data_IF_650050131619
#
_entry.id   IF_650050131619
#
_cell.length_a   1.000
_cell.length_b   1.000
_cell.length_c   1.000
_cell.angle_alpha   90.00
_cell.angle_beta   90.00
_cell.angle_gamma   90.00
#
_symmetry.space_group_name_H-M   'P 1'
#
loop_
_entity.id
_entity.type
_entity.pdbx_description
1 polymer ?
#
# COMPACT_ATOMS: atom_id res chain seq x y z
N UNK A 1 -90.52 -95.58 23.19
CA UNK A 1 -89.54 -94.48 23.88
C UNK A 1 -89.33 -93.61 22.69
N UNK A 2 -89.29 -92.32 22.76
CA UNK A 2 -88.96 -91.39 21.53
C UNK A 2 -87.17 -91.59 21.68
N UNK A 3 -86.85 -91.54 20.21
CA UNK A 3 -85.47 -90.85 20.08
C UNK A 3 -85.22 -89.60 19.91
N UNK A 4 -84.58 -88.81 20.86
CA UNK A 4 -84.55 -87.71 20.72
C UNK A 4 -83.51 -86.72 19.68
N UNK A 5 -83.09 -85.55 19.34
CA UNK A 5 -82.72 -85.27 18.34
C UNK A 5 -82.42 -85.72 17.07
N UNK A 6 -84.08 -85.82 16.59
CA UNK A 6 -84.17 -86.34 15.05
C UNK A 6 -83.31 -87.65 14.85
N UNK A 7 -83.08 -88.53 15.77
CA UNK A 7 -82.94 -90.03 16.19
C UNK A 7 -83.86 -90.61 15.49
N UNK A 8 -83.89 -91.96 14.31
CA UNK A 8 -84.92 -93.21 14.06
C UNK A 8 -85.04 -93.88 14.66
N UNK A 9 -86.01 -94.57 15.21
CA UNK A 9 -86.97 -95.34 15.94
C UNK A 9 -87.10 -96.64 15.01
N UNK A 10 -86.49 -97.88 15.40
CA UNK A 10 -86.79 -99.22 14.53
C UNK A 10 -87.31 -100.49 15.92
N UNK A 11 -88.24 -100.93 15.55
CA UNK A 11 -88.31 -102.17 16.50
C UNK A 11 -87.86 -103.82 15.90
N UNK A 12 -86.62 -104.24 16.67
CA UNK A 12 -86.07 -105.55 16.37
C UNK A 12 -86.51 -106.61 17.29
N UNK A 13 -87.02 -107.63 17.42
CA UNK A 13 -87.18 -108.64 18.27
C UNK A 13 -87.82 -108.05 19.98
N UNK A 14 -88.86 -107.41 19.80
CA UNK A 14 -89.51 -106.70 20.98
C UNK A 14 -88.21 -105.91 21.71
N UNK A 15 -87.33 -105.37 21.20
CA UNK A 15 -86.47 -104.10 21.70
C UNK A 15 -86.29 -103.12 20.65
N UNK A 16 -86.49 -101.68 21.46
CA UNK A 16 -86.45 -100.78 20.71
C UNK A 16 -84.82 -100.05 20.41
N UNK A 17 -84.31 -99.51 19.31
CA UNK A 17 -83.39 -99.17 19.00
C UNK A 17 -83.39 -97.94 18.19
N UNK A 18 -82.56 -96.64 19.10
CA UNK A 18 -82.58 -95.07 18.15
C UNK A 18 -81.23 -95.47 17.74
N UNK A 19 -81.20 -95.08 16.23
CA UNK A 19 -80.17 -94.59 15.16
C UNK A 19 -80.00 -93.26 15.11
N UNK A 20 -79.20 -92.72 15.74
CA UNK A 20 -78.75 -91.47 15.70
C UNK A 20 -77.96 -90.91 14.67
N UNK A 21 -78.61 -89.49 14.45
CA UNK A 21 -77.58 -88.65 12.91
C UNK A 21 -76.46 -88.09 14.18
N UNK A 22 -75.58 -87.99 12.87
CA UNK A 22 -74.01 -87.27 13.42
C UNK A 22 -74.63 -85.83 13.73
N UNK A 23 -73.85 -85.54 15.26
CA UNK A 23 -72.66 -85.63 16.31
C UNK A 23 -73.78 -86.39 17.28
N UNK A 24 -74.91 -87.06 16.86
CA UNK A 24 -75.47 -87.75 18.56
C UNK A 24 -75.38 -88.61 18.33
N UNK A 25 -75.15 -89.59 20.13
CA UNK A 25 -75.12 -90.88 20.03
C UNK A 25 -75.80 -91.50 21.07
N UNK A 26 -75.77 -92.28 21.94
CA UNK A 26 -76.33 -92.70 23.11
C UNK A 26 -77.60 -93.19 22.43
N UNK A 27 -78.18 -94.44 23.94
CA UNK A 27 -79.23 -95.33 23.40
C UNK A 27 -80.94 -94.61 23.13
N UNK A 28 -80.86 -93.41 23.44
CA UNK A 28 -82.03 -92.54 23.03
C UNK A 28 -81.06 -91.33 21.90
N UNK A 29 -80.11 -91.16 21.67
CA UNK A 29 -79.89 -89.89 20.62
C UNK A 29 -79.21 -88.69 21.86
N UNK A 30 -79.37 -88.95 23.07
CA UNK A 30 -79.00 -87.74 23.92
C UNK A 30 -77.50 -86.87 24.04
N UNK A 31 -76.95 -88.05 23.72
CA UNK A 31 -75.37 -87.53 23.75
C UNK A 31 -74.70 -86.78 22.91
N UNK A 32 -73.79 -85.84 22.56
CA UNK A 32 -73.47 -85.07 21.55
C UNK A 32 -71.82 -85.42 21.41
N UNK A 33 -71.04 -85.60 20.40
CA UNK A 33 -69.92 -86.21 19.99
C UNK A 33 -68.37 -85.22 19.55
N UNK A 34 -69.00 -83.72 19.11
CA UNK A 34 -67.77 -82.78 19.24
C UNK A 34 -67.96 -81.80 20.13
N UNK A 35 -66.17 -82.01 20.62
CA UNK A 35 -66.06 -80.80 21.80
C UNK A 35 -64.93 -79.64 21.15
N UNK A 36 -65.51 -78.74 20.93
CA UNK A 36 -65.26 -77.54 19.92
C UNK A 36 -63.69 -76.75 20.77
N UNK A 37 -64.02 -77.22 22.24
CA UNK A 37 -62.66 -76.37 22.56
C UNK A 37 -61.18 -77.33 22.69
N UNK A 38 -61.60 -78.53 22.27
CA UNK A 38 -60.61 -79.33 22.13
C UNK A 38 -59.28 -78.24 20.71
N UNK A 39 -59.13 -77.66 20.07
CA UNK A 39 -58.84 -76.66 18.98
C UNK A 39 -57.96 -75.65 19.88
N UNK A 40 -58.32 -75.46 21.21
CA UNK A 40 -58.01 -74.37 22.17
C UNK A 40 -58.25 -72.81 21.40
N UNK A 41 -59.42 -73.01 20.74
CA UNK A 41 -59.74 -71.77 19.96
C UNK A 41 -59.33 -69.93 20.57
N UNK A 42 -59.93 -69.84 22.00
CA UNK A 42 -59.43 -68.52 22.78
C UNK A 42 -57.79 -68.40 22.77
N UNK A 43 -57.38 -67.13 22.36
CA UNK A 43 -56.26 -66.66 22.45
C UNK A 43 -56.55 -65.89 23.58
N UNK A 44 -54.61 -65.63 24.10
CA UNK A 44 -54.53 -64.57 25.27
C UNK A 44 -55.11 -65.29 26.59
N UNK A 45 -55.03 -66.68 26.94
CA UNK A 45 -55.48 -67.37 28.22
C UNK A 45 -56.80 -66.93 28.56
N UNK A 46 -57.83 -66.67 27.38
CA UNK A 46 -58.84 -66.80 27.66
C UNK A 46 -59.33 -68.17 27.87
N UNK A 47 -60.83 -68.33 28.09
CA UNK A 47 -61.28 -69.38 28.68
C UNK A 47 -62.27 -70.16 27.61
N UNK A 48 -62.65 -71.29 27.22
CA UNK A 48 -63.45 -71.70 25.87
C UNK A 48 -64.56 -72.50 26.69
N UNK A 49 -65.88 -72.10 26.45
CA UNK A 49 -66.49 -73.16 26.84
C UNK A 49 -67.90 -73.85 25.64
N UNK A 50 -68.30 -74.71 26.03
CA UNK A 50 -69.23 -75.25 24.76
C UNK A 50 -70.57 -74.27 24.30
N UNK A 51 -71.13 -73.60 23.52
CA UNK A 51 -72.10 -73.31 23.38
C UNK A 51 -73.21 -73.24 22.23
N UNK A 52 -74.13 -72.99 22.14
CA UNK A 52 -75.39 -73.23 21.29
C UNK A 52 -74.84 -73.64 19.82
N UNK A 53 -74.16 -72.41 19.76
CA UNK A 53 -73.31 -72.36 18.03
C UNK A 53 -72.35 -72.82 17.44
N UNK A 54 -71.41 -73.42 18.87
CA UNK A 54 -69.98 -73.87 18.51
C UNK A 54 -69.34 -74.06 20.31
N UNK A 55 -68.42 -72.40 19.87
CA UNK A 55 -67.30 -72.13 21.44
C UNK A 55 -67.79 -70.99 21.74
N UNK A 56 -67.58 -70.33 22.84
CA UNK A 56 -67.57 -69.33 22.97
C UNK A 56 -66.24 -69.45 23.96
N UNK A 57 -65.47 -67.78 23.88
CA UNK A 57 -63.89 -67.25 24.59
C UNK A 57 -64.89 -66.80 25.89
N UNK A 58 -64.63 -66.70 26.93
CA UNK A 58 -64.53 -65.69 27.87
C UNK A 58 -63.22 -65.09 28.26
N UNK A 59 -62.99 -63.90 27.74
CA UNK A 59 -61.75 -63.03 27.65
C UNK A 59 -61.06 -63.12 29.12
N UNK A 60 -59.95 -62.89 29.01
CA UNK A 60 -58.96 -62.01 30.37
C UNK A 60 -59.46 -60.47 30.31
N UNK A 61 -59.26 -59.99 30.88
CA UNK A 61 -59.48 -58.40 31.07
C UNK A 61 -58.18 -58.12 30.42
N UNK A 62 -58.87 -57.21 29.49
CA UNK A 62 -58.21 -56.35 28.45
C UNK A 62 -58.09 -56.65 26.69
N UNK A 63 -58.65 -58.08 26.75
CA UNK A 63 -58.89 -58.51 25.55
C UNK A 63 -60.44 -59.05 25.30
N UNK A 64 -60.65 -58.65 23.61
CA UNK A 64 -61.82 -58.75 22.92
C UNK A 64 -62.14 -59.41 21.92
N UNK A 65 -62.74 -59.68 21.39
CA UNK A 65 -63.34 -60.52 20.14
C UNK A 65 -63.82 -62.16 20.64
N UNK A 66 -63.81 -62.55 19.34
CA UNK A 66 -64.93 -63.77 19.62
C UNK A 66 -64.10 -65.48 19.79
N UNK A 67 -62.46 -64.48 19.82
CA UNK A 67 -61.79 -65.19 20.11
C UNK A 67 -60.33 -64.74 21.05
N UNK A 68 -60.84 -63.76 21.78
CA UNK A 68 -60.11 -62.94 22.63
C UNK A 68 -58.52 -62.20 21.91
N UNK A 69 -58.64 -62.36 21.16
CA UNK A 69 -56.92 -62.16 19.91
C UNK A 69 -56.66 -60.36 20.06
N UNK A 70 -57.98 -59.60 19.78
CA UNK A 70 -57.64 -58.56 20.31
C UNK A 70 -57.24 -57.53 21.58
N UNK A 71 -56.24 -56.74 22.05
CA UNK A 71 -56.17 -56.03 22.74
C UNK A 71 -57.27 -54.53 22.88
N UNK A 72 -57.56 -54.45 23.91
CA UNK A 72 -58.58 -53.50 24.13
C UNK A 72 -57.95 -52.05 24.06
N UNK A 73 -58.02 -50.76 23.61
CA UNK A 73 -57.70 -49.70 23.35
C UNK A 73 -57.87 -48.79 24.37
N UNK A 74 -56.74 -49.52 25.27
CA UNK A 74 -57.21 -48.49 27.21
C UNK A 74 -57.18 -46.92 26.78
N UNK A 75 -56.53 -46.74 25.16
CA UNK A 75 -56.08 -45.16 25.13
C UNK A 75 -57.62 -44.48 24.99
N UNK A 76 -58.75 -45.02 24.12
CA UNK A 76 -59.68 -44.66 23.43
C UNK A 76 -60.68 -43.79 24.04
N UNK A 77 -60.46 -43.92 25.64
CA UNK A 77 -61.26 -42.50 26.55
C UNK A 77 -60.02 -41.22 26.59
N UNK A 78 -59.51 -41.37 25.94
CA UNK A 78 -58.12 -40.08 25.85
C UNK A 78 -57.46 -39.76 27.30
N UNK A 79 -57.12 -40.52 28.47
CA UNK A 79 -56.84 -40.85 29.95
C UNK A 79 -55.63 -39.49 29.35
N UNK A 80 -54.81 -39.14 29.01
CA UNK A 80 -53.59 -38.49 28.91
C UNK A 80 -53.98 -36.65 28.90
N UNK A 81 -53.72 -35.81 29.78
CA UNK A 81 -53.72 -34.57 29.64
C UNK A 81 -52.68 -34.21 28.57
N UNK A 82 -52.77 -32.73 28.70
CA UNK A 82 -51.70 -31.32 28.06
C UNK A 82 -51.12 -32.26 26.60
N UNK A 83 -51.80 -33.11 26.04
CA UNK A 83 -51.03 -33.24 24.53
C UNK A 83 -50.46 -34.35 24.67
N UNK A 84 -50.70 -35.13 26.00
CA UNK A 84 -49.72 -36.21 26.30
C UNK A 84 -49.91 -37.29 25.16
N UNK A 85 -48.63 -38.03 24.84
CA UNK A 85 -49.07 -39.28 24.34
C UNK A 85 -49.20 -40.98 24.65
N UNK A 86 -50.52 -41.31 24.82
CA UNK A 86 -50.62 -42.50 25.51
C UNK A 86 -50.53 -43.79 24.53
N UNK A 87 -50.31 -44.33 25.86
CA UNK A 87 -49.04 -46.07 25.04
C UNK A 87 -50.46 -46.95 25.43
N UNK A 88 -51.12 -47.71 24.47
CA UNK A 88 -51.59 -49.05 25.08
C UNK A 88 -51.34 -50.14 25.42
N UNK A 89 -51.93 -50.79 26.72
CA UNK A 89 -51.02 -52.22 27.22
C UNK A 89 -52.38 -53.14 27.13
N UNK A 90 -51.76 -54.42 28.24
CA UNK A 90 -52.78 -54.69 28.55
C UNK A 90 -53.71 -55.07 29.61
N UNK A 91 -55.01 -54.41 29.50
CA UNK A 91 -55.87 -53.47 30.84
C UNK A 91 -55.18 -52.44 31.66
N UNK A 92 -54.18 -52.09 31.19
CA UNK A 92 -53.87 -50.78 31.26
C UNK A 92 -53.12 -49.87 30.24
N UNK A 93 -53.00 -48.57 30.45
CA UNK A 93 -52.47 -47.00 29.78
C UNK A 93 -51.16 -46.36 30.49
N UNK A 94 -50.15 -46.11 29.18
CA UNK A 94 -49.36 -45.32 30.34
C UNK A 94 -49.23 -43.39 29.15
N UNK A 95 -49.13 -42.81 29.99
CA UNK A 95 -48.91 -41.69 28.97
C UNK A 95 -47.46 -41.00 29.26
N UNK A 96 -47.13 -40.30 27.84
CA UNK A 96 -45.44 -40.07 27.57
C UNK A 96 -46.11 -38.50 27.58
N UNK A 97 -45.56 -38.16 28.31
CA UNK A 97 -45.29 -36.40 29.05
C UNK A 97 -44.47 -35.57 28.09
N UNK A 98 -45.33 -34.63 27.40
CA UNK A 98 -44.90 -33.28 27.08
C UNK A 98 -43.51 -32.73 27.67
N UNK A 99 -42.43 -32.32 27.45
CA UNK A 99 -41.61 -31.24 28.18
C UNK A 99 -42.24 -30.39 28.86
N UNK A 100 -42.43 -29.67 30.33
CA UNK A 100 -42.80 -29.17 30.98
C UNK A 100 -43.80 -29.51 31.84
N UNK A 101 -44.28 -30.83 31.54
CA UNK A 101 -45.53 -31.81 31.93
C UNK A 101 -45.39 -32.94 33.05
N UNK A 102 -45.66 -33.25 34.16
CA UNK A 102 -45.39 -34.22 34.97
C UNK A 102 -46.62 -34.78 35.69
N UNK A 103 -46.86 -36.17 36.46
CA UNK A 103 -47.59 -36.89 36.71
C UNK A 103 -47.78 -38.39 35.90
N UNK A 104 -48.79 -39.19 36.26
CA UNK A 104 -49.56 -40.12 35.45
C UNK A 104 -49.90 -40.27 34.79
N UNK A 105 -50.75 -39.06 34.29
CA UNK A 105 -51.64 -38.80 33.53
C UNK A 105 -50.81 -37.51 32.92
N UNK A 106 -49.94 -36.65 33.07
CA UNK A 106 -49.60 -35.39 32.72
C UNK A 106 -50.61 -34.64 32.70
N UNK A 107 -50.76 -34.44 34.10
CA UNK A 107 -51.63 -33.01 34.60
C UNK A 107 -51.06 -32.21 35.07
N UNK A 108 -50.11 -32.13 35.88
CA UNK A 108 -48.97 -31.57 36.20
C UNK A 108 -48.18 -30.55 35.65
N UNK A 109 -47.94 -29.39 35.33
CA UNK A 109 -47.39 -28.84 35.23
C UNK A 109 -46.45 -28.57 36.17
N UNK A 110 -45.05 -28.13 35.14
CA UNK A 110 -43.81 -28.58 36.11
C UNK A 110 -43.48 -26.73 35.92
N UNK A 111 -43.10 -25.99 37.19
CA UNK A 111 -43.17 -24.85 37.33
C UNK A 111 -41.29 -24.88 37.14
N UNK A 112 -40.82 -24.63 36.73
CA UNK A 112 -39.07 -25.00 36.68
C UNK A 112 -38.36 -23.39 37.19
N UNK A 113 -39.58 -22.14 37.40
CA UNK A 113 -38.91 -21.16 38.50
C UNK A 113 -39.40 -21.37 40.17
N UNK A 114 -39.92 -22.58 40.41
CA UNK A 114 -39.78 -22.74 41.25
C UNK A 114 -38.68 -23.31 42.30
N UNK A 115 -37.98 -23.78 41.63
CA UNK A 115 -36.51 -24.77 42.01
C UNK A 115 -34.93 -23.58 41.54
N UNK A 116 -35.35 -22.47 40.48
CA UNK A 116 -34.01 -21.91 39.74
C UNK A 116 -33.85 -20.61 40.49
N UNK A 117 -32.85 -20.05 41.13
CA UNK A 117 -32.52 -19.23 42.12
C UNK A 117 -31.89 -17.66 40.45
N UNK A 118 -32.78 -17.02 40.16
CA UNK A 118 -32.33 -16.11 39.82
C UNK A 118 -31.93 -14.79 40.49
N UNK A 119 -31.06 -14.81 41.69
CA UNK A 119 -30.69 -14.14 42.51
C UNK A 119 -31.57 -12.87 42.62
N UNK A 120 -30.96 -11.54 42.16
CA UNK A 120 -31.61 -10.16 42.06
C UNK A 120 -32.45 -10.32 40.67
N UNK A 121 -32.93 -11.30 39.39
CA UNK A 121 -33.38 -11.18 38.50
C UNK A 121 -34.57 -12.03 39.20
N UNK A 122 -35.77 -11.60 38.10
CA UNK A 122 -37.26 -12.47 37.56
C UNK A 122 -36.70 -13.66 36.80
N UNK A 123 -37.06 -14.74 37.60
CA UNK A 123 -37.45 -15.98 36.42
C UNK A 123 -38.39 -15.97 35.27
N UNK A 124 -37.82 -16.41 34.14
CA UNK A 124 -39.09 -16.61 33.28
C UNK A 124 -38.58 -17.62 32.48
N UNK A 125 -39.55 -19.02 32.36
CA UNK A 125 -39.83 -20.47 31.49
C UNK A 125 -40.19 -19.94 29.98
N UNK A 126 -39.17 -19.92 29.50
CA UNK A 126 -38.89 -20.21 27.67
C UNK A 126 -39.02 -21.04 26.85
N UNK A 127 -39.33 -21.61 25.80
CA UNK A 127 -39.41 -22.99 24.50
C UNK A 127 -40.53 -23.52 25.54
N UNK A 128 -41.34 -23.16 25.89
CA UNK A 128 -42.44 -24.07 26.58
C UNK A 128 -42.69 -24.65 27.65
N UNK A 129 -41.75 -23.94 28.42
CA UNK A 129 -41.62 -24.52 30.06
C UNK A 129 -40.16 -25.62 30.04
N UNK A 130 -39.52 -25.18 29.15
CA UNK A 130 -38.09 -26.55 28.67
C UNK A 130 -36.81 -25.87 29.04
N UNK A 131 -36.74 -24.78 29.36
CA UNK A 131 -35.20 -23.44 29.26
C UNK A 131 -36.05 -22.32 30.63
N UNK A 132 -34.77 -22.06 31.10
CA UNK A 132 -35.35 -20.86 32.11
C UNK A 132 -33.66 -19.95 32.19
N UNK A 133 -34.87 -18.83 32.04
CA UNK A 133 -33.94 -17.02 31.84
C UNK A 133 -33.91 -16.11 32.55
N UNK A 134 -33.09 -15.89 33.46
CA UNK A 134 -33.20 -14.69 34.42
C UNK A 134 -33.52 -13.27 34.01
N UNK A 135 -34.17 -12.55 33.71
CA UNK A 135 -33.71 -11.25 33.59
C UNK A 135 -33.47 -11.01 34.54
N UNK A 136 -32.03 -10.25 34.47
CA UNK A 136 -31.22 -9.19 35.35
C UNK A 136 -32.10 -7.78 35.29
N UNK A 137 -32.09 -6.86 36.59
CA UNK A 137 -32.58 -5.80 36.86
C UNK A 137 -31.03 -4.47 36.53
N UNK A 138 -31.19 -3.76 36.09
CA UNK A 138 -30.41 -2.65 35.93
C UNK A 138 -29.44 -2.45 37.15
N UNK A 139 -27.98 -3.20 36.42
CA UNK A 139 -26.77 -3.15 37.58
C UNK A 139 -26.46 -4.65 37.87
N UNK A 140 -27.30 -5.62 37.75
CA UNK A 140 -27.00 -6.89 37.78
C UNK A 140 -26.63 -7.98 36.12
N UNK A 141 -25.54 -8.68 36.40
CA UNK A 141 -25.35 -9.42 35.38
C UNK A 141 -25.21 -10.73 35.60
N UNK A 142 -24.83 -12.05 34.55
CA UNK A 142 -24.75 -13.05 34.89
C UNK A 142 -25.95 -13.99 35.05
N UNK A 143 -25.30 -15.78 34.67
CA UNK A 143 -26.47 -16.79 34.27
C UNK A 143 -27.75 -16.68 35.58
N UNK A 144 -27.95 -16.32 36.94
CA UNK A 144 -28.50 -16.11 37.76
C UNK A 144 -28.44 -14.66 38.69
N UNK A 145 -28.00 -13.66 38.08
CA UNK A 145 -28.25 -11.83 38.12
C UNK A 145 -27.61 -12.04 39.35
N UNK A 146 -26.51 -12.43 40.08
CA UNK A 146 -25.74 -12.71 41.44
C UNK A 146 -24.50 -11.53 41.05
N UNK A 147 -24.25 -11.31 40.00
CA UNK A 147 -23.44 -10.21 39.83
C UNK A 147 -23.54 -8.83 39.78
N UNK A 148 -23.19 -8.28 40.62
CA UNK A 148 -23.35 -6.53 40.27
C UNK A 148 -22.41 -6.24 39.20
N UNK A 149 -23.12 -5.37 38.12
CA UNK A 149 -22.44 -4.83 36.77
C UNK A 149 -21.12 -3.83 37.75
N UNK A 150 -20.22 -4.26 37.65
CA UNK A 150 -19.00 -2.54 38.11
C UNK A 150 -18.84 -1.77 37.48
N UNK A 151 -18.69 -0.97 37.81
CA UNK A 151 -19.19 0.70 37.28
C UNK A 151 -18.17 0.79 36.17
N UNK A 152 -17.08 0.07 36.22
CA UNK A 152 -16.06 0.34 34.62
C UNK A 152 -16.70 -1.14 33.67
N UNK A 153 -17.32 -1.68 34.04
CA UNK A 153 -17.81 -2.93 33.04
C UNK A 153 -18.43 -2.24 31.96
N UNK A 154 -18.84 -1.03 32.00
CA UNK A 154 -19.61 -0.54 30.77
C UNK A 154 -18.65 0.53 30.11
N UNK A 155 -17.32 0.54 30.48
CA UNK A 155 -16.16 1.21 30.36
C UNK A 155 -16.66 3.29 29.69
N UNK A 156 -16.78 3.68 31.15
CA UNK A 156 -17.92 4.88 31.20
C UNK A 156 -16.33 6.08 30.85
N UNK A 157 -15.27 5.73 30.96
CA UNK A 157 -14.12 6.67 30.43
C UNK A 157 -13.86 6.51 28.83
N UNK A 158 -14.09 7.88 28.37
CA UNK A 158 -13.96 8.70 26.95
C UNK A 158 -12.54 8.71 26.54
N UNK A 159 -12.68 8.32 25.17
CA UNK A 159 -10.98 9.20 24.92
C UNK A 159 -10.06 7.65 24.73
N UNK A 160 -10.30 6.85 25.45
CA UNK A 160 -9.14 6.10 26.01
C UNK A 160 -8.57 6.22 27.31
N UNK A 161 -9.88 6.75 28.44
CA UNK A 161 -9.19 6.95 29.68
C UNK A 161 -9.45 5.65 30.34
N UNK A 162 -8.62 5.29 31.74
CA UNK A 162 -8.40 4.49 32.19
C UNK A 162 -9.88 4.39 33.20
N UNK A 163 -10.40 3.55 33.54
CA UNK A 163 -11.05 3.12 34.43
C UNK A 163 -10.85 2.44 35.96
N UNK A 164 -11.01 3.06 36.87
CA UNK A 164 -10.81 2.50 38.24
C UNK A 164 -11.47 2.28 38.77
N UNK A 165 -12.54 1.61 39.22
CA UNK A 165 -13.36 0.98 40.43
C UNK A 165 -13.04 0.87 41.49
N UNK A 166 -13.64 1.42 42.48
CA UNK A 166 -13.05 1.71 43.77
C UNK A 166 -13.87 0.58 45.01
N UNK A 167 -13.47 0.05 45.50
CA UNK A 167 -13.91 -1.47 46.03
C UNK A 167 -14.89 -0.95 47.69
N UNK A 168 -14.37 0.27 48.06
CA UNK A 168 -15.01 0.52 49.43
C UNK A 168 -16.30 0.96 49.58
N UNK A 169 -16.88 1.78 48.22
CA UNK A 169 -17.92 2.33 47.81
C UNK A 169 -18.54 2.12 46.68
N UNK A 170 -19.33 0.96 46.51
CA UNK A 170 -19.77 0.45 45.17
C UNK A 170 -20.47 0.92 44.18
N UNK A 171 -20.61 1.99 44.27
CA UNK A 171 -21.40 3.13 43.37
C UNK A 171 -20.33 4.18 42.96
N UNK A 172 -18.55 4.45 42.76
CA UNK A 172 -18.03 5.60 41.89
C UNK A 172 -17.19 4.81 41.78
N UNK A 173 -16.60 5.31 40.80
CA UNK A 173 -15.53 5.12 39.54
C UNK A 173 -14.78 6.64 39.56
N UNK A 174 -13.57 5.91 39.22
CA UNK A 174 -12.32 7.35 38.62
C UNK A 174 -11.82 7.28 36.85
N UNK A 175 -11.99 8.10 36.19
CA UNK A 175 -11.66 8.01 35.02
C UNK A 175 -9.99 8.82 34.72
N UNK A 176 -8.72 7.96 34.86
CA UNK A 176 -7.71 8.47 34.65
C UNK A 176 -7.89 9.17 33.46
N UNK A 177 -7.73 10.42 32.90
CA UNK A 177 -7.85 10.92 31.58
C UNK A 177 -6.74 10.57 30.95
N UNK A 178 -6.13 10.42 29.74
CA UNK A 178 -5.08 10.49 28.58
C UNK A 178 -4.89 11.97 28.60
N UNK A 179 -3.71 12.62 28.70
CA UNK A 179 -2.92 13.25 28.73
C UNK A 179 -3.96 14.34 26.96
N UNK A 180 -4.34 15.13 27.29
CA UNK A 180 -4.90 16.38 25.91
C UNK A 180 -6.62 16.14 26.52
N UNK A 181 -7.15 15.16 27.53
CA UNK A 181 -8.81 15.49 27.67
C UNK A 181 -8.79 15.37 29.15
N UNK A 182 -9.85 16.49 29.24
CA UNK A 182 -10.10 16.50 31.10
C UNK A 182 -11.40 15.70 30.74
N UNK A 183 -12.33 16.56 32.61
CA UNK A 183 -13.95 16.21 32.75
C UNK A 183 -13.83 14.54 33.13
N UNK A 184 -14.92 14.75 34.18
CA UNK A 184 -15.15 12.89 34.31
C UNK A 184 -15.30 11.87 33.94
N UNK A 185 -15.63 12.07 32.63
CA UNK A 185 -15.73 10.45 31.91
C UNK A 185 -14.35 11.25 30.43
N UNK A 186 -13.20 12.28 30.80
CA UNK A 186 -12.53 12.44 29.83
C UNK A 186 -13.19 12.89 28.58
N UNK A 187 -14.56 13.42 28.43
CA UNK A 187 -14.93 14.07 27.31
C UNK A 187 -14.77 15.52 27.16
N UNK A 188 -14.18 16.02 27.34
CA UNK A 188 -13.61 16.98 27.29
C UNK A 188 -12.00 17.09 26.99
N UNK A 189 -11.93 17.48 25.39
CA UNK A 189 -11.02 17.99 25.12
C UNK A 189 -9.89 19.30 25.70
N UNK A 190 -9.24 19.31 25.82
CA UNK A 190 -8.49 20.23 26.59
C UNK A 190 -7.97 21.30 25.22
N UNK A 191 -8.32 22.67 24.91
CA UNK A 191 -8.32 23.30 23.72
C UNK A 191 -6.57 24.19 24.60
N UNK A 192 -5.70 23.39 23.90
CA UNK A 192 -4.33 24.00 23.91
C UNK A 192 -3.88 25.12 23.23
N UNK A 193 -4.89 25.48 22.46
CA UNK A 193 -4.85 27.03 21.47
C UNK A 193 -5.50 28.18 22.48
N UNK A 194 -5.73 27.95 23.49
CA UNK A 194 -6.31 28.88 24.31
C UNK A 194 -5.12 30.04 24.87
N UNK A 195 -4.37 29.80 25.40
CA UNK A 195 -2.97 30.57 25.32
C UNK A 195 -1.74 30.34 24.25
N UNK A 196 -2.10 29.67 22.74
CA UNK A 196 -0.77 29.91 21.81
C UNK A 196 0.03 30.49 22.08
N UNK A 197 1.38 30.49 21.62
CA UNK A 197 2.42 31.21 21.36
C UNK A 197 2.83 31.28 19.86
N UNK A 198 1.85 31.10 19.04
CA UNK A 198 1.66 31.67 17.13
C UNK A 198 2.08 33.10 17.28
N UNK A 199 2.64 32.90 16.60
CA UNK A 199 3.04 34.79 16.34
C UNK A 199 2.65 34.84 15.13
N UNK A 200 3.11 36.02 14.57
CA UNK A 200 2.26 37.13 13.10
C UNK A 200 0.97 36.11 12.26
N UNK A 201 0.25 36.52 13.29
CA UNK A 201 -1.31 36.07 13.02
C UNK A 201 -1.23 34.36 12.45
N UNK A 202 -0.42 33.67 12.93
CA UNK A 202 -0.87 31.68 12.72
C UNK A 202 -1.99 31.62 13.10
N UNK A 203 -2.65 30.71 12.16
CA UNK A 203 -3.71 30.05 12.66
C UNK A 203 -3.64 29.26 13.66
N UNK A 204 -3.56 28.84 15.15
CA UNK A 204 -3.66 27.81 15.98
C UNK A 204 -4.46 26.46 15.58
N UNK A 205 -3.55 25.16 15.78
CA UNK A 205 -4.57 24.07 15.29
C UNK A 205 -4.71 23.13 16.74
N UNK A 206 -5.34 23.20 17.50
CA UNK A 206 -5.21 22.00 18.53
C UNK A 206 -5.73 20.61 18.20
N UNK A 207 -4.20 19.75 18.67
CA UNK A 207 -4.08 18.45 18.42
C UNK A 207 -3.96 17.67 20.16
N UNK A 208 -3.83 16.93 19.87
CA UNK A 208 -4.08 15.76 21.28
C UNK A 208 -3.06 16.07 22.42
N UNK A 209 -3.35 16.55 23.12
CA UNK A 209 -1.78 17.02 24.27
C UNK A 209 -0.88 17.91 24.05
N UNK A 210 -0.99 19.36 22.91
CA UNK A 210 -0.36 19.50 22.08
C UNK A 210 -1.03 20.69 21.22
N UNK A 211 -0.47 21.71 20.71
CA UNK A 211 -0.86 22.72 19.38
C UNK A 211 0.32 23.19 18.21
N UNK A 212 -0.48 23.20 17.04
CA UNK A 212 0.06 23.23 16.25
C UNK A 212 0.07 24.76 15.59
N UNK A 213 1.09 25.65 15.01
CA UNK A 213 0.93 26.75 14.33
C UNK A 213 0.82 26.51 13.06
N UNK A 214 -0.03 26.81 12.24
CA UNK A 214 0.03 26.96 10.45
C UNK A 214 0.26 28.66 10.45
N UNK A 215 1.83 28.11 9.88
CA UNK A 215 2.44 29.60 9.82
C UNK A 215 1.78 30.35 8.06
N UNK A 216 1.64 31.79 8.45
CA UNK A 216 1.53 32.84 7.42
C UNK A 216 2.55 31.83 6.08
N UNK A 217 2.57 32.77 4.67
CA UNK A 217 3.64 32.30 3.82
C UNK A 217 4.51 33.58 4.15
N UNK A 218 5.98 33.18 4.44
CA UNK A 218 7.15 34.08 4.40
C UNK A 218 7.24 33.40 5.67
N UNK A 219 6.25 33.09 6.88
CA UNK A 219 7.16 32.67 8.61
C UNK A 219 6.93 30.90 8.52
N UNK A 220 8.27 30.76 9.49
CA UNK A 220 8.65 29.19 9.48
C UNK A 220 9.19 29.04 10.89
N UNK A 221 9.08 27.52 11.93
CA UNK A 221 9.36 27.72 12.79
C UNK A 221 8.00 26.86 13.62
N UNK A 222 8.18 26.44 15.04
CA UNK A 222 7.51 26.02 15.65
C UNK A 222 5.93 26.79 16.08
N UNK A 223 6.63 27.88 16.22
CA UNK A 223 5.49 29.17 16.47
C UNK A 223 5.55 30.20 15.85
N UNK A 224 6.06 29.72 14.59
CA UNK A 224 5.94 30.88 13.27
C UNK A 224 6.57 32.16 13.26
N UNK A 225 7.95 32.19 14.11
CA UNK A 225 9.04 33.24 15.36
C UNK A 225 9.84 33.90 14.09
N UNK A 226 10.24 33.03 12.82
CA UNK A 226 11.03 32.87 12.42
C UNK A 226 11.15 33.06 10.98
N UNK A 227 10.96 33.77 10.06
CA UNK A 227 11.42 34.74 8.56
C UNK A 227 11.88 33.40 7.89
N UNK A 228 11.06 32.78 6.65
CA UNK A 228 11.59 31.99 6.51
C UNK A 228 12.49 32.20 4.79
N UNK A 229 13.67 31.58 4.77
CA UNK A 229 14.85 31.97 4.26
C UNK A 229 14.48 31.22 2.64
N UNK A 230 14.11 32.13 1.87
CA UNK A 230 13.63 31.99 0.36
C UNK A 230 15.09 31.00 -0.26
N UNK A 231 16.18 31.73 0.23
CA UNK A 231 17.57 31.51 -0.39
C UNK A 231 17.95 29.53 -0.31
N UNK A 232 17.16 28.73 0.89
CA UNK A 232 16.88 27.83 1.26
C UNK A 232 17.21 27.27 -0.44
N UNK A 233 15.94 27.38 -0.90
CA UNK A 233 15.18 26.57 -2.30
C UNK A 233 15.54 26.95 -3.40
N UNK A 234 16.18 28.50 -3.33
CA UNK A 234 16.63 29.12 -4.57
C UNK A 234 17.45 28.79 -4.95
N UNK A 235 17.98 28.85 -6.09
CA UNK A 235 19.71 28.76 -6.63
C UNK A 235 19.75 29.79 -7.38
N UNK A 236 21.04 30.68 -7.40
CA UNK A 236 21.43 31.58 -8.18
C UNK A 236 22.55 31.11 -9.31
N UNK A 237 22.31 31.22 -10.14
CA UNK A 237 23.21 30.44 -11.34
C UNK A 237 24.27 31.68 -11.30
N UNK A 238 25.54 30.98 -11.79
CA UNK A 238 26.70 31.32 -12.34
C UNK A 238 27.63 32.13 -11.01
N UNK A 239 27.29 31.28 -9.97
CA UNK A 239 27.90 31.77 -8.68
C UNK A 239 27.72 33.20 -8.53
N UNK A 240 26.04 33.64 -8.45
CA UNK A 240 25.60 34.49 -7.87
C UNK A 240 25.20 34.51 -6.46
N UNK A 241 25.04 35.36 -5.44
CA UNK A 241 24.85 35.32 -3.90
C UNK A 241 23.28 35.18 -3.90
N UNK A 242 22.91 34.58 -2.86
CA UNK A 242 21.30 34.63 -2.82
C UNK A 242 21.30 35.90 -1.63
N UNK A 243 20.13 36.69 -1.96
CA UNK A 243 19.97 37.18 -0.85
C UNK A 243 18.94 37.34 -0.21
N UNK A 244 18.46 36.79 1.07
CA UNK A 244 17.33 36.55 1.57
C UNK A 244 16.17 37.81 1.66
N UNK A 245 14.80 37.84 1.53
CA UNK A 245 13.91 38.90 1.74
C UNK A 245 13.06 38.39 2.45
N UNK A 246 11.45 39.50 2.60
CA UNK A 246 10.79 38.88 3.09
C UNK A 246 9.24 38.35 1.96
N UNK A 247 9.69 37.03 2.35
CA UNK A 247 8.66 36.33 1.38
C UNK A 247 9.16 36.67 0.07
N UNK A 248 10.09 36.80 -0.13
CA UNK A 248 11.13 36.85 -1.78
C UNK A 248 12.59 36.85 -1.68
N UNK A 249 13.49 36.90 -2.86
CA UNK A 249 14.66 36.56 -2.65
C UNK A 249 15.56 37.72 -3.72
N UNK A 250 16.76 38.24 -3.45
CA UNK A 250 17.08 38.63 -4.66
C UNK A 250 18.59 37.87 -4.86
N UNK A 251 19.05 37.48 -6.35
CA UNK A 251 20.11 37.25 -6.41
C UNK A 251 21.24 38.17 -7.10
N UNK A 252 22.11 38.44 -6.33
CA UNK A 252 23.23 39.40 -6.78
C UNK A 252 24.10 38.38 -7.48
N UNK A 253 24.48 39.40 -8.75
CA UNK A 253 24.78 38.60 -10.31
C UNK A 253 26.07 38.99 -10.07
N UNK A 254 27.22 37.86 -10.35
CA UNK A 254 28.49 38.57 -11.07
C UNK A 254 28.48 39.62 -12.59
N UNK A 255 29.84 40.51 -12.42
CA UNK A 255 29.90 41.12 -13.35
C UNK A 255 29.76 40.07 -14.83
N UNK A 256 28.74 40.89 -15.77
CA UNK A 256 28.61 39.57 -16.49
C UNK A 256 27.18 38.87 -16.96
N UNK A 257 26.54 38.88 -16.19
CA UNK A 257 25.52 38.27 -15.90
C UNK A 257 24.31 38.71 -15.04
N UNK A 258 23.05 38.32 -15.86
CA UNK A 258 21.83 39.25 -15.79
C UNK A 258 20.54 38.46 -15.32
N UNK A 259 19.38 38.94 -15.00
CA UNK A 259 18.25 38.39 -14.81
C UNK A 259 18.30 37.61 -13.24
N UNK A 260 16.56 37.55 -13.64
CA UNK A 260 16.03 37.69 -11.43
C UNK A 260 17.13 36.14 -10.87
N UNK A 261 17.72 35.35 -11.33
CA UNK A 261 18.37 34.14 -11.07
C UNK A 261 19.97 34.00 -11.87
N UNK A 262 20.43 35.01 -12.45
CA UNK A 262 21.70 35.31 -13.43
C UNK A 262 22.14 34.32 -13.75
N UNK A 263 21.05 34.31 -14.52
CA UNK A 263 21.14 33.08 -15.45
C UNK A 263 21.08 33.30 -16.92
N UNK A 264 21.51 34.54 -17.07
CA UNK A 264 21.19 35.12 -18.77
C UNK A 264 22.86 35.61 -19.04
N UNK A 265 23.74 35.28 -19.83
CA UNK A 265 25.21 36.39 -19.94
C UNK A 265 24.56 37.47 -20.49
N UNK A 266 25.27 38.63 -20.32
CA UNK A 266 25.29 40.15 -20.57
C UNK A 266 25.95 39.90 -22.03
N UNK A 267 24.89 40.31 -23.40
CA UNK A 267 25.66 40.24 -24.38
C UNK A 267 26.75 41.70 -24.81
N UNK A 268 27.72 41.34 -24.71
CA UNK A 268 28.64 42.66 -24.57
C UNK A 268 28.64 43.22 -25.96
N UNK A 269 28.24 42.56 -26.74
CA UNK A 269 28.13 42.55 -28.45
C UNK A 269 27.40 43.87 -28.97
N UNK A 270 26.44 44.35 -28.10
CA UNK A 270 25.26 44.45 -28.38
C UNK A 270 25.36 46.25 -29.16
N UNK A 271 25.86 46.90 -28.20
CA UNK A 271 26.87 48.16 -29.06
C UNK A 271 27.97 48.13 -30.34
N UNK A 272 27.99 47.17 -30.60
CA UNK A 272 28.92 46.72 -31.85
C UNK A 272 30.74 47.13 -31.53
N UNK A 273 30.99 47.01 -30.54
CA UNK A 273 32.31 47.00 -30.30
C UNK A 273 32.99 47.04 -31.52
N UNK A 274 33.82 46.13 -31.87
CA UNK A 274 33.97 45.84 -33.09
C UNK A 274 34.10 46.56 -34.24
N UNK A 275 35.50 47.57 -34.89
CA UNK A 275 34.76 48.48 -35.75
C UNK A 275 35.40 47.69 -36.64
N UNK A 276 36.04 48.25 -38.12
CA UNK A 276 36.36 48.13 -39.36
C UNK A 276 35.42 46.70 -39.78
N UNK A 277 34.08 46.73 -39.52
CA UNK A 277 33.12 45.10 -39.74
C UNK A 277 34.25 43.59 -39.37
N UNK A 278 34.59 43.78 -37.97
CA UNK A 278 34.96 42.67 -37.01
C UNK A 278 34.24 42.07 -36.51
N UNK A 279 34.26 40.47 -36.58
CA UNK A 279 32.85 40.06 -35.99
C UNK A 279 33.24 40.07 -34.29
N UNK A 280 32.30 40.23 -34.01
CA UNK A 280 31.95 40.45 -32.30
C UNK A 280 31.71 38.87 -31.51
N UNK A 281 32.25 38.29 -30.48
CA UNK A 281 31.74 37.13 -30.10
C UNK A 281 32.13 37.22 -28.60
N UNK A 282 30.62 37.15 -28.25
CA UNK A 282 29.99 37.34 -26.79
C UNK A 282 31.14 36.53 -25.58
N UNK A 283 31.61 36.88 -24.40
CA UNK A 283 31.98 36.24 -23.54
C UNK A 283 31.64 36.67 -22.15
N UNK A 284 31.90 36.20 -21.30
CA UNK A 284 31.50 36.54 -19.85
C UNK A 284 32.18 38.01 -19.29
N UNK A 285 31.23 38.90 -19.37
CA UNK A 285 31.66 40.15 -18.78
C UNK A 285 32.67 40.67 -19.30
N UNK A 286 32.89 40.49 -20.67
CA UNK A 286 33.93 41.01 -21.82
C UNK A 286 33.37 40.52 -23.20
N UNK A 287 34.28 40.89 -24.63
CA UNK A 287 34.12 40.14 -25.45
C UNK A 287 35.08 40.15 -26.53
N UNK A 288 35.11 39.66 -27.89
CA UNK A 288 36.34 39.25 -28.15
C UNK A 288 35.96 39.91 -29.65
N UNK A 289 37.33 40.42 -30.52
CA UNK A 289 36.83 40.60 -31.95
C UNK A 289 37.64 40.13 -32.67
N UNK A 290 37.30 39.42 -33.51
CA UNK A 290 37.97 38.78 -34.63
C UNK A 290 38.22 39.73 -35.77
N UNK A 291 39.06 40.24 -36.15
CA UNK A 291 39.36 41.06 -37.42
C UNK A 291 39.48 40.46 -38.49
N UNK A 292 39.06 41.50 -39.56
CA UNK A 292 39.46 41.25 -41.52
C UNK A 292 41.23 41.16 -41.03
N UNK A 293 41.56 40.27 -42.35
CA UNK A 293 42.98 40.31 -42.60
C UNK A 293 43.61 41.63 -42.63
N UNK A 294 43.09 42.74 -43.15
CA UNK A 294 43.41 44.07 -43.01
C UNK A 294 43.20 44.50 -42.32
N UNK A 295 43.22 44.16 -40.39
CA UNK A 295 43.01 44.99 -39.46
C UNK A 295 43.41 43.74 -38.12
N UNK A 296 44.36 44.85 -36.84
CA UNK A 296 44.42 44.10 -35.85
C UNK A 296 43.96 45.39 -34.68
N UNK A 297 44.38 44.87 -33.75
CA UNK A 297 44.19 45.24 -32.21
C UNK A 297 42.62 44.74 -31.44
N UNK A 298 42.77 45.52 -30.70
CA UNK A 298 41.52 44.51 -29.34
C UNK A 298 39.96 44.81 -30.34
N UNK A 299 39.59 46.02 -30.75
CA UNK A 299 38.74 46.17 -31.14
C UNK A 299 38.86 46.54 -32.85
N UNK A 300 39.70 45.96 -33.06
CA UNK A 300 40.04 45.98 -34.77
C UNK A 300 40.38 47.15 -35.54
N UNK A 301 41.35 47.99 -34.50
CA UNK A 301 40.70 50.01 -35.11
C UNK A 301 41.94 50.26 -35.74
N UNK A 302 43.36 49.38 -35.93
CA UNK A 302 44.33 49.30 -36.15
C UNK A 302 44.85 48.75 -37.85
N UNK A 303 44.77 49.75 -38.70
CA UNK A 303 45.12 48.49 -40.13
C UNK A 303 46.44 47.85 -40.14
N UNK A 304 46.25 46.74 -40.58
CA UNK A 304 47.44 46.01 -40.19
C UNK A 304 48.64 45.74 -41.18
N UNK A 305 49.39 46.32 -40.85
CA UNK A 305 50.70 46.43 -41.46
C UNK A 305 51.59 44.95 -41.57
N UNK A 306 51.73 44.49 -42.65
CA UNK A 306 52.60 43.37 -42.56
C UNK A 306 54.19 43.67 -42.02
N UNK A 307 54.85 45.07 -42.61
CA UNK A 307 56.14 45.46 -42.39
C UNK A 307 56.01 45.63 -41.12
N UNK A 308 55.04 45.98 -40.30
CA UNK A 308 55.36 46.36 -38.68
C UNK A 308 56.14 45.82 -37.82
N UNK A 309 56.13 44.03 -37.81
CA UNK A 309 57.78 43.25 -37.38
C UNK A 309 58.83 43.34 -38.29
N UNK A 310 59.38 44.19 -38.77
CA UNK A 310 60.40 44.51 -39.58
C UNK A 310 60.96 43.13 -40.24
N UNK A 311 59.97 42.11 -41.14
CA UNK A 311 60.21 40.70 -41.47
C UNK A 311 61.89 40.97 -42.57
N UNK A 312 61.64 42.01 -42.91
CA UNK A 312 62.90 42.09 -43.70
C UNK A 312 64.18 42.24 -43.10
N UNK A 313 65.50 41.90 -43.50
CA UNK A 313 66.67 42.04 -43.06
C UNK A 313 67.10 42.83 -43.04
N UNK A 314 68.36 43.55 -41.82
CA UNK A 314 69.02 44.34 -41.85
C UNK A 314 69.71 45.65 -42.84
N UNK A 315 68.92 46.71 -43.71
CA UNK A 315 68.84 47.30 -44.66
C UNK A 315 68.16 47.42 -45.70
N UNK A 316 67.15 46.36 -45.86
CA UNK A 316 66.03 46.10 -46.80
C UNK A 316 64.76 46.81 -46.70
N UNK A 317 64.36 47.18 -47.56
CA UNK A 317 63.18 48.25 -47.63
C UNK A 317 61.73 47.31 -47.67
N UNK A 318 61.04 47.43 -46.75
CA UNK A 318 59.95 46.46 -46.36
C UNK A 318 58.35 46.97 -47.09
N UNK A 319 57.89 47.09 -48.21
CA UNK A 319 56.68 47.77 -48.58
C UNK A 319 55.71 46.30 -48.72
N UNK A 320 54.11 46.42 -48.95
CA UNK A 320 52.93 45.81 -48.90
C UNK A 320 53.16 45.07 -50.16
N UNK A 321 52.85 43.93 -50.27
CA UNK A 321 53.13 43.28 -51.76
C UNK A 321 51.56 43.56 -52.24
N UNK A 322 51.59 43.08 -53.19
CA UNK A 322 49.80 42.84 -53.80
C UNK A 322 48.89 42.21 -53.15
N UNK A 323 49.29 40.74 -52.84
CA UNK A 323 48.60 40.11 -51.87
C UNK A 323 48.28 40.16 -50.51
N UNK A 324 48.67 41.64 -50.01
CA UNK A 324 48.83 41.78 -48.65
C UNK A 324 49.70 41.84 -47.65
N UNK A 325 50.92 40.73 -48.42
CA UNK A 325 52.03 40.24 -47.40
C UNK A 325 53.45 41.19 -47.62
N UNK A 326 53.97 41.07 -46.54
CA UNK A 326 55.24 41.63 -46.87
C UNK A 326 56.07 41.65 -48.03
N UNK A 327 56.84 42.27 -48.81
CA UNK A 327 57.17 42.79 -49.59
C UNK A 327 58.82 42.90 -49.56
N UNK A 328 59.63 42.70 -49.26
CA UNK A 328 61.16 43.22 -49.32
C UNK A 328 61.99 43.74 -50.10
N UNK A 329 62.19 44.61 -50.50
CA UNK A 329 62.92 45.44 -51.78
C UNK A 329 64.64 45.05 -51.26
N UNK A 330 65.35 44.17 -51.64
CA UNK A 330 66.70 44.20 -51.37
C UNK A 330 67.56 45.20 -51.93
N UNK A 331 68.50 45.65 -51.14
CA UNK A 331 69.32 46.86 -51.05
C UNK A 331 70.26 47.02 -52.58
N UNK A 332 70.08 47.67 -53.28
CA UNK A 332 70.66 48.03 -54.66
C UNK A 332 72.69 48.18 -54.66
N UNK A 333 72.87 47.43 -54.69
CA UNK A 333 74.70 47.26 -54.51
C UNK A 333 75.02 45.64 -54.90
N UNK A 334 74.79 45.47 -55.98
CA UNK A 334 74.89 43.94 -56.92
C UNK A 334 74.88 42.57 -55.86
N UNK A 335 73.87 42.56 -56.02
CA UNK A 335 72.62 41.33 -55.06
C UNK A 335 73.29 40.75 -53.93
N UNK A 336 73.63 41.17 -52.74
CA UNK A 336 73.91 40.90 -51.67
C UNK A 336 73.33 39.75 -51.14
N UNK A 337 71.73 39.71 -51.15
CA UNK A 337 70.91 38.95 -50.35
C UNK A 337 69.67 38.56 -51.67
N UNK A 338 69.25 37.61 -51.49
CA UNK A 338 68.12 37.21 -52.11
C UNK A 338 67.12 36.19 -50.77
N UNK A 339 65.64 36.18 -51.59
CA UNK A 339 64.81 35.31 -51.13
C UNK A 339 63.78 36.22 -50.42
N UNK A 340 62.11 35.70 -50.20
CA UNK A 340 60.97 36.51 -49.62
C UNK A 340 61.62 37.60 -48.69
N UNK A 341 62.55 37.59 -48.18
CA UNK A 341 62.48 38.17 -47.02
C UNK A 341 64.11 39.20 -47.07
N UNK A 342 64.76 38.92 -47.96
CA UNK A 342 66.68 39.16 -48.36
C UNK A 342 67.31 38.71 -47.24
N UNK A 343 67.16 37.29 -47.00
CA UNK A 343 67.66 36.88 -45.71
C UNK A 343 68.86 35.51 -46.16
N UNK A 344 68.77 35.68 -47.73
CA UNK A 344 69.77 34.22 -48.32
C UNK A 344 70.69 35.19 -48.66
N UNK A 345 72.02 35.10 -48.63
CA UNK A 345 73.05 35.32 -48.79
C UNK A 345 73.18 34.92 -49.99
N UNK A 346 73.79 35.63 -51.36
CA UNK A 346 74.35 35.03 -52.65
C UNK A 346 75.52 34.77 -52.51
N UNK A 347 75.91 33.85 -53.69
CA UNK A 347 77.29 33.86 -54.07
C UNK A 347 77.72 34.46 -55.25
N UNK A 348 78.28 35.61 -55.07
CA UNK A 348 79.09 36.72 -56.20
C UNK A 348 79.63 35.65 -56.57
N UNK A 349 80.52 34.18 -56.30
CA UNK A 349 81.57 34.09 -56.73
C UNK A 349 81.44 32.92 -58.02
N UNK A 350 79.65 32.86 -58.65
CA UNK A 350 79.69 32.05 -59.57
C UNK A 350 79.36 33.08 -61.04
N UNK A 351 79.56 33.95 -60.70
CA UNK A 351 79.86 35.09 -61.68
C UNK A 351 81.07 35.35 -61.84
N UNK A 352 82.19 34.23 -61.63
CA UNK A 352 83.63 34.79 -61.90
C UNK A 352 84.55 36.20 -62.18
N UNK A 353 84.00 36.72 -60.85
CA UNK A 353 84.45 38.21 -60.01
C UNK A 353 85.69 38.40 -60.18
N UNK A 354 86.71 37.29 -59.83
CA UNK A 354 87.87 37.77 -59.62
C UNK A 354 88.95 37.10 -60.72
N UNK A 355 90.24 38.07 -61.53
CA UNK A 355 90.35 37.74 -62.64
C UNK A 355 91.47 36.44 -62.36
N UNK A 356 92.33 36.96 -61.64
CA UNK A 356 93.57 36.15 -61.46
C UNK A 356 93.75 35.85 -59.74
N UNK A 357 93.07 35.31 -59.16
CA UNK A 357 92.69 34.70 -57.92
C UNK A 357 91.45 33.90 -57.57
N UNK A 358 91.40 33.70 -56.37
CA UNK A 358 90.35 32.92 -56.15
C UNK A 358 89.36 33.62 -55.40
N UNK A 359 88.11 33.20 -55.62
CA UNK A 359 86.74 33.81 -55.08
C UNK A 359 86.58 33.64 -53.37
N UNK A 360 86.00 34.17 -52.82
CA UNK A 360 85.59 33.69 -51.60
C UNK A 360 84.55 34.52 -51.05
N UNK A 361 82.81 33.55 -50.98
CA UNK A 361 81.88 34.10 -50.60
C UNK A 361 81.83 34.58 -49.40
N UNK A 362 81.57 36.03 -48.89
CA UNK A 362 81.37 36.45 -47.77
C UNK A 362 79.65 36.97 -46.80
N UNK A 363 79.62 36.87 -45.74
CA UNK A 363 78.12 37.44 -45.65
C UNK A 363 77.88 38.68 -46.30
N UNK A 364 76.86 39.49 -47.28
CA UNK A 364 76.76 40.03 -47.66
C UNK A 364 77.41 41.00 -49.42
N UNK A 365 78.56 40.28 -49.46
CA UNK A 365 79.65 40.28 -50.06
C UNK A 365 80.48 39.09 -50.82
N UNK A 366 81.84 39.70 -51.59
CA UNK A 366 82.38 38.59 -51.77
C UNK A 366 84.23 39.01 -51.72
N UNK A 367 84.90 38.32 -51.69
CA UNK A 367 86.19 38.41 -51.39
C UNK A 367 87.41 37.89 -52.44
N UNK A 368 88.73 38.65 -53.29
CA UNK A 368 88.71 38.33 -54.21
C UNK A 368 90.50 37.91 -53.23
N UNK A 369 91.02 36.74 -53.14
CA UNK A 369 92.35 36.26 -52.82
C UNK A 369 93.21 36.45 -54.33
N UNK A 370 93.91 37.12 -54.49
CA UNK A 370 94.95 37.15 -55.67
C UNK A 370 96.20 36.52 -55.74
N UNK A 371 96.37 35.44 -56.97
CA UNK A 371 97.54 34.98 -56.99
C UNK A 371 98.76 36.07 -57.19
N UNK A 372 99.89 34.59 -56.78
CA UNK A 372 100.93 35.67 -56.92
C UNK A 372 101.82 36.59 -58.22
N UNK A 373 101.49 37.69 -57.56
CA UNK A 373 101.83 38.75 -59.04
C UNK A 373 100.50 39.49 -59.29
N UNK A 374 99.39 39.52 -58.69
CA UNK A 374 98.67 40.18 -58.80
C UNK A 374 97.76 41.13 -57.42
N UNK A 375 97.07 42.19 -57.55
CA UNK A 375 96.54 43.23 -56.62
C UNK A 375 95.17 43.40 -56.84
N UNK A 376 94.96 44.53 -55.90
CA UNK A 376 93.69 44.78 -56.32
C UNK A 376 92.08 44.20 -55.96
N UNK A 377 90.90 44.59 -55.84
CA UNK A 377 89.50 44.21 -55.62
C UNK A 377 89.07 43.09 -56.34
N UNK A 378 89.38 43.14 -57.51
CA UNK A 378 89.11 41.88 -58.43
C UNK A 378 90.84 41.08 -58.87
N UNK A 379 91.60 41.51 -58.37
CA UNK A 379 92.72 40.62 -58.93
C UNK A 379 93.15 41.61 -60.51
N UNK A 380 92.60 41.96 -60.85
CA UNK A 380 92.83 42.47 -62.04
C UNK A 380 94.43 43.27 -62.79
N UNK A 381 94.93 44.14 -61.00
CA UNK A 381 96.33 44.83 -61.50
C UNK A 381 97.78 43.51 -60.79
N UNK A 382 98.24 43.64 -62.14
CA UNK A 382 99.60 42.47 -62.74
C UNK A 382 100.65 43.56 -61.73
N UNK A 383 101.42 43.07 -60.00
CA UNK A 383 102.18 43.36 -59.64
C UNK A 383 104.10 43.19 -60.32
N UNK A 384 104.69 44.36 -60.94
CA UNK A 384 105.39 44.49 -61.77
C UNK A 384 106.38 44.02 -60.69
N UNK A 385 107.29 42.72 -60.96
CA UNK A 385 108.12 41.64 -60.04
C UNK A 385 109.63 42.70 -60.06
N UNK A 386 109.57 43.17 -61.31
CA UNK A 386 111.22 43.96 -62.51
C UNK A 386 111.44 45.37 -61.88
N UNK A 387 110.72 45.75 -60.69
CA UNK A 387 110.95 47.32 -59.71
C UNK A 387 111.62 46.35 -58.61
N UNK A 388 112.41 45.31 -58.98
CA UNK A 388 113.47 44.81 -57.45
C UNK A 388 114.57 45.64 -57.70
N UNK A 389 115.34 45.88 -56.54
CA UNK A 389 116.44 46.30 -56.12
C UNK A 389 118.12 46.07 -56.78
N UNK A 390 118.63 46.92 -57.04
CA UNK A 390 119.85 47.23 -57.93
C UNK A 390 120.82 46.06 -57.84
#
# INVERSE_FOLDING_TARGET
>A
PDCLNNGTCQLIVDEHICFCPYPYMGNACQIMQINFCESSPCQNNGTCSADENGYKCQCEMGFTGVDCRFNLDDCASQPCANGATCVDGINKYSCKCPPGYNGTLCQNDLDLCEDYNCGNGTCIEVFGGTQVICLCPAGYTGRNCSTKIGECSINPCLNGGVCVGHIDNYQWYECICLPGYTGVNCQINIDECANHKCEHGATCMDLRNSFRCMCPVGWTGQFCERDKNDCDVIQCHNGGRCVDLFNDYKCECRPGYTGVNCSKNIDDCTHNPCLNNGTCIDMVGSFTCTCLPQYTGEYCEIPFDPCGISPCTSGSTCTTGPNGHPFCICPNGFTAFTGTYCDIDVNECQQSKCNNGYCYNTHGSYECRCNAGYTGVDCSVDINECSSLP
#
